data_IF_975264491017
#
_entry.id   IF_975264491017
#
_cell.length_a   1.000
_cell.length_b   1.000
_cell.length_c   1.000
_cell.angle_alpha   90.00
_cell.angle_beta   90.00
_cell.angle_gamma   90.00
#
_symmetry.space_group_name_H-M   'P 1'
#
loop_
_entity.id
_entity.type
_entity.pdbx_description
1 polymer ?
#
# COMPACT_ATOMS: atom_id res chain seq x y z
N UNK A 1 64.23 -30.00 -25.69
CA UNK A 1 63.49 -29.85 -26.54
C UNK A 1 62.70 -28.55 -25.27
N UNK A 2 62.47 -27.06 -25.64
CA UNK A 2 61.87 -26.03 -25.01
C UNK A 2 60.78 -25.82 -25.22
N UNK A 3 59.91 -25.22 -24.23
CA UNK A 3 58.98 -23.81 -24.55
C UNK A 3 57.95 -24.91 -24.25
N UNK A 4 56.10 -24.17 -23.89
CA UNK A 4 55.85 -22.83 -22.80
C UNK A 4 54.77 -22.88 -22.39
N UNK A 5 54.46 -22.05 -21.28
CA UNK A 5 53.54 -21.87 -20.66
C UNK A 5 52.10 -21.50 -21.69
N UNK A 6 50.98 -21.80 -21.54
CA UNK A 6 49.66 -21.20 -21.84
C UNK A 6 49.48 -20.26 -21.18
N UNK A 7 49.07 -19.12 -22.13
CA UNK A 7 48.35 -17.71 -21.35
C UNK A 7 47.22 -18.15 -20.76
N UNK A 8 46.71 -17.03 -20.06
CA UNK A 8 45.18 -17.29 -19.48
C UNK A 8 44.78 -15.73 -20.77
N UNK A 9 43.55 -16.29 -21.35
CA UNK A 9 42.78 -15.22 -21.97
C UNK A 9 41.74 -14.52 -20.71
N UNK A 10 42.14 -13.30 -20.88
CA UNK A 10 41.20 -12.05 -20.28
C UNK A 10 39.97 -11.77 -20.54
N UNK A 11 38.99 -13.26 -20.16
CA UNK A 11 37.45 -12.66 -20.94
C UNK A 11 37.05 -11.63 -19.89
N UNK A 12 37.00 -10.45 -20.78
CA UNK A 12 36.12 -9.40 -20.40
C UNK A 12 34.70 -9.62 -19.87
N UNK A 13 33.92 -10.30 -18.72
CA UNK A 13 32.92 -10.46 -18.54
C UNK A 13 32.08 -8.72 -18.04
N UNK A 14 31.38 -8.34 -18.82
CA UNK A 14 30.61 -7.52 -18.65
C UNK A 14 29.64 -7.79 -16.65
N UNK A 15 29.89 -6.88 -16.58
CA UNK A 15 28.85 -6.99 -15.36
C UNK A 15 27.33 -7.31 -15.34
N UNK A 16 26.68 -8.17 -14.82
CA UNK A 16 25.36 -8.02 -15.01
C UNK A 16 24.78 -6.76 -14.46
N UNK A 17 24.86 -5.14 -14.33
CA UNK A 17 24.83 -4.27 -13.85
C UNK A 17 23.09 -3.88 -14.41
N UNK A 18 22.09 -4.71 -13.67
CA UNK A 18 21.18 -4.09 -13.14
C UNK A 18 19.95 -5.10 -12.25
N UNK A 19 20.19 -5.09 -11.06
CA UNK A 19 18.93 -5.38 -10.24
C UNK A 19 17.62 -5.60 -10.88
N UNK A 20 16.92 -5.89 -11.52
CA UNK A 20 15.13 -5.60 -11.69
C UNK A 20 14.70 -4.54 -10.84
N UNK A 21 14.82 -3.51 -11.10
CA UNK A 21 14.40 -2.16 -10.25
C UNK A 21 12.62 -2.87 -10.44
N UNK A 22 12.05 -3.39 -9.27
CA UNK A 22 10.61 -3.45 -8.79
C UNK A 22 9.89 -2.05 -8.55
N UNK A 23 9.96 -1.83 -9.58
CA UNK A 23 8.10 -0.43 -9.60
C UNK A 23 7.58 -1.33 -8.96
N UNK A 24 8.05 0.37 -7.66
CA UNK A 24 6.38 -0.42 -6.33
C UNK A 24 5.20 -0.30 -7.71
N UNK A 25 4.40 -0.72 -7.42
CA UNK A 25 2.95 -1.25 -7.92
C UNK A 25 2.21 -0.19 -7.31
N UNK A 26 2.35 0.74 -7.43
CA UNK A 26 1.33 1.92 -5.89
C UNK A 26 0.12 1.72 -6.07
N UNK A 27 -0.23 1.63 -7.58
CA UNK A 27 -2.00 1.35 -7.79
C UNK A 27 -2.07 -0.44 -8.68
N UNK A 28 -2.67 -1.30 -8.47
CA UNK A 28 -3.24 -2.23 -9.28
C UNK A 28 -4.07 -1.96 -10.06
N UNK A 29 -5.14 -0.99 -10.02
CA UNK A 29 -5.83 -0.51 -11.01
C UNK A 29 -5.63 0.23 -11.83
N UNK A 30 -5.43 -0.43 -13.10
CA UNK A 30 -4.91 0.40 -14.90
C UNK A 30 -6.37 1.46 -15.05
N UNK A 31 -5.96 2.08 -15.54
CA UNK A 31 -6.12 3.60 -16.16
C UNK A 31 -7.94 3.63 -16.37
N UNK A 32 -8.65 4.62 -15.12
CA UNK A 32 -9.89 4.67 -15.69
C UNK A 32 -10.08 5.61 -14.89
N UNK A 33 -9.40 7.13 -15.10
CA UNK A 33 -10.00 8.13 -14.76
C UNK A 33 -9.87 8.39 -13.43
N UNK A 34 -8.75 8.29 -12.73
CA UNK A 34 -8.75 9.42 -11.26
C UNK A 34 -8.49 10.18 -11.45
N UNK A 35 -8.54 11.25 -11.80
CA UNK A 35 -8.16 12.92 -12.11
C UNK A 35 -7.67 13.33 -10.72
N UNK A 36 -6.35 13.70 -11.19
CA UNK A 36 -5.89 14.51 -9.52
C UNK A 36 -6.37 15.64 -9.97
N UNK A 37 -7.73 15.98 -9.13
CA UNK A 37 -7.60 17.55 -9.24
C UNK A 37 -7.43 18.19 -8.52
N UNK A 38 -6.52 19.64 -9.07
CA UNK A 38 -6.18 20.84 -8.12
C UNK A 38 -7.14 20.91 -6.46
N UNK A 39 -6.50 21.30 -5.88
CA UNK A 39 -7.53 21.75 -4.57
C UNK A 39 -8.54 22.97 -5.06
N UNK A 40 -9.68 22.45 -5.48
CA UNK A 40 -10.72 23.42 -5.34
C UNK A 40 -11.14 23.54 -4.11
N UNK A 41 -12.09 24.15 -3.55
CA UNK A 41 -12.36 24.29 -2.26
C UNK A 41 -13.57 23.53 -1.95
N UNK A 42 -12.93 22.24 -1.62
CA UNK A 42 -13.91 20.65 -1.30
C UNK A 42 -14.97 21.19 -0.23
N UNK A 43 -16.16 21.77 -0.30
CA UNK A 43 -17.30 21.54 0.71
C UNK A 43 -17.36 20.24 1.33
N UNK A 44 -16.82 20.35 2.76
CA UNK A 44 -16.91 19.35 3.51
C UNK A 44 -18.52 18.51 4.33
N UNK A 45 -19.48 18.08 3.47
CA UNK A 45 -20.39 17.65 4.06
C UNK A 45 -20.60 16.47 5.07
N UNK A 46 -19.51 15.46 4.82
CA UNK A 46 -19.19 14.24 5.23
C UNK A 46 -17.96 13.88 5.02
N UNK A 47 -17.20 13.21 6.66
CA UNK A 47 -16.05 12.60 5.46
C UNK A 47 -15.18 11.99 7.63
N UNK A 48 -14.05 10.98 7.16
CA UNK A 48 -13.46 10.46 8.47
C UNK A 48 -11.94 10.05 8.11
N UNK A 49 -11.23 10.96 9.38
CA UNK A 49 -10.04 9.95 9.23
C UNK A 49 -9.92 8.58 10.08
N UNK A 50 -9.41 7.26 9.02
CA UNK A 50 -9.73 5.78 9.36
C UNK A 50 -8.32 5.07 9.81
N UNK A 51 -7.89 4.66 10.48
CA UNK A 51 -6.54 3.87 11.11
C UNK A 51 -6.79 2.45 10.56
N UNK A 52 -5.98 1.94 9.81
CA UNK A 52 -5.80 0.45 9.36
C UNK A 52 -4.25 -0.04 9.45
N UNK A 53 -4.90 -0.95 10.86
CA UNK A 53 -3.48 -1.74 11.09
C UNK A 53 -3.07 -2.43 10.14
N UNK A 54 -1.49 -2.96 9.89
CA UNK A 54 -1.12 -3.90 9.16
C UNK A 54 0.40 -4.51 9.33
N UNK A 55 0.77 -5.39 8.63
CA UNK A 55 1.73 -6.00 9.51
C UNK A 55 2.59 -6.70 7.85
N UNK A 56 3.93 -5.66 8.16
CA UNK A 56 5.09 -6.17 7.22
C UNK A 56 5.26 -7.69 7.20
N UNK A 57 4.98 -7.83 9.09
CA UNK A 57 5.58 -9.55 8.91
C UNK A 57 4.85 -9.64 10.06
N UNK A 58 4.84 -10.64 10.64
CA UNK A 58 4.26 -11.28 12.07
C UNK A 58 5.22 -12.61 12.59
N UNK A 59 5.36 -13.08 13.76
CA UNK A 59 5.94 -13.90 14.55
C UNK A 59 5.30 -14.95 14.33
N UNK A 60 6.41 -16.29 14.63
CA UNK A 60 6.23 -17.28 14.66
C UNK A 60 7.09 -18.70 15.09
N UNK A 61 6.84 -19.52 15.88
CA UNK A 61 7.51 -20.29 16.92
C UNK A 61 8.13 -19.41 18.13
N UNK A 62 8.64 -20.56 18.49
CA UNK A 62 9.65 -19.90 19.96
C UNK A 62 10.61 -19.16 19.94
N UNK A 63 11.07 -19.04 19.12
CA UNK A 63 12.26 -17.66 18.39
C UNK A 63 11.91 -16.39 18.26
N UNK A 64 10.28 -16.29 17.87
CA UNK A 64 10.60 -15.30 17.17
C UNK A 64 10.44 -14.97 15.65
N UNK A 65 10.46 -16.15 15.16
CA UNK A 65 10.78 -16.18 13.69
C UNK A 65 10.03 -14.90 13.02
N UNK A 66 10.49 -13.86 12.06
CA UNK A 66 9.84 -13.46 11.44
C UNK A 66 9.68 -13.92 10.32
N UNK A 67 7.99 -13.35 9.69
CA UNK A 67 7.18 -14.43 8.96
C UNK A 67 6.72 -12.94 7.81
N UNK A 68 7.43 -12.78 6.31
CA UNK A 68 7.14 -11.49 6.12
C UNK A 68 5.89 -11.84 5.47
N UNK A 69 5.35 -10.86 4.85
CA UNK A 69 3.55 -10.26 4.46
C UNK A 69 3.65 -9.65 3.04
N UNK A 70 3.30 -9.81 2.25
CA UNK A 70 2.54 -8.35 1.25
C UNK A 70 0.99 -8.38 1.93
N UNK A 71 1.12 -6.64 1.65
CA UNK A 71 -0.11 -5.74 2.27
C UNK A 71 -0.36 -5.59 1.28
N UNK A 72 -2.13 -5.28 0.39
CA UNK A 72 -2.74 -5.01 0.09
C UNK A 72 -4.30 -4.12 1.03
N UNK A 73 -4.19 -3.07 0.96
CA UNK A 73 -5.01 -1.61 1.02
C UNK A 73 -5.68 -1.67 0.27
N UNK A 74 -6.90 -1.92 0.72
CA UNK A 74 -8.39 -2.09 0.05
C UNK A 74 -9.39 -0.89 0.57
N UNK A 75 -9.62 0.52 -0.51
CA UNK A 75 -10.60 0.97 -0.12
C UNK A 75 -11.91 0.94 -1.09
N UNK A 76 -13.04 0.95 -0.42
CA UNK A 76 -14.02 0.52 -1.60
C UNK A 76 -15.24 1.88 -1.21
N UNK A 77 -15.50 2.59 -2.14
CA UNK A 77 -16.74 3.18 -1.78
C UNK A 77 -18.13 2.49 -1.90
N UNK A 78 -19.11 2.55 -0.94
CA UNK A 78 -20.11 1.51 -0.86
C UNK A 78 -21.12 2.53 -1.56
N UNK A 79 -20.99 3.45 -1.76
CA UNK A 79 -22.16 4.67 -1.63
C UNK A 79 -22.88 4.45 -3.61
N UNK A 80 -23.99 3.56 -3.86
CA UNK A 80 -24.43 3.64 -4.99
C UNK A 80 -24.46 4.81 -6.09
N UNK A 81 -24.44 5.98 -5.52
CA UNK A 81 -24.82 6.98 -6.00
C UNK A 81 -23.55 7.85 -6.07
N UNK A 82 -23.18 8.24 -4.80
CA UNK A 82 -22.05 9.57 -4.38
C UNK A 82 -20.66 9.01 -5.20
N UNK A 83 -19.73 9.79 -5.38
CA UNK A 83 -18.27 9.82 -5.60
C UNK A 83 -17.68 10.73 -3.97
N UNK A 84 -17.10 9.69 -3.77
CA UNK A 84 -16.17 10.24 -2.50
C UNK A 84 -14.87 10.81 -2.65
N UNK A 85 -13.69 11.26 -2.19
CA UNK A 85 -12.68 11.64 -2.20
C UNK A 85 -12.15 11.61 -1.28
N UNK A 86 -10.79 10.64 -1.53
CA UNK A 86 -9.86 10.14 -0.48
C UNK A 86 -8.38 11.11 -0.92
N UNK A 87 -8.60 11.82 -0.24
CA UNK A 87 -7.57 12.80 0.71
C UNK A 87 -6.33 12.34 0.36
N UNK A 88 -5.55 11.60 1.11
CA UNK A 88 -4.52 11.10 1.74
C UNK A 88 -4.81 9.60 1.94
N UNK A 89 -4.04 8.99 1.59
CA UNK A 89 -3.09 7.80 2.53
C UNK A 89 -1.67 7.61 2.74
N UNK A 90 -1.60 7.70 4.23
CA UNK A 90 -0.37 7.50 4.78
C UNK A 90 0.08 6.57 5.39
N UNK A 91 1.05 5.85 4.81
CA UNK A 91 1.87 4.29 5.45
C UNK A 91 2.68 5.02 6.65
N UNK A 92 2.89 4.43 7.88
CA UNK A 92 3.31 4.59 9.35
C UNK A 92 3.70 3.35 9.11
N UNK A 93 5.22 3.21 10.35
CA UNK A 93 5.62 2.39 10.91
C UNK A 93 5.50 1.84 12.13
N UNK A 94 5.77 1.16 12.40
CA UNK A 94 5.78 0.56 14.03
C UNK A 94 6.26 1.32 14.84
N UNK A 95 7.22 2.29 14.96
CA UNK A 95 7.66 3.08 15.59
C UNK A 95 6.62 4.65 15.31
N UNK A 96 5.51 4.50 14.36
CA UNK A 96 4.61 6.00 14.34
C UNK A 96 5.32 6.56 13.23
N UNK A 97 6.15 6.35 12.80
CA UNK A 97 7.04 7.13 11.45
C UNK A 97 6.31 7.08 10.33
N UNK A 98 6.15 7.92 9.30
CA UNK A 98 5.47 8.48 8.42
C UNK A 98 6.48 7.57 6.99
N UNK A 99 6.28 6.45 6.58
CA UNK A 99 7.24 6.01 5.79
C UNK A 99 7.14 6.70 4.03
N UNK A 100 5.69 6.26 4.30
CA UNK A 100 5.00 6.49 2.51
C UNK A 100 3.82 7.64 2.40
N UNK A 101 3.82 8.34 1.81
CA UNK A 101 2.31 9.13 1.22
C UNK A 101 1.87 8.74 -0.06
N UNK A 102 0.83 7.73 -0.24
CA UNK A 102 0.64 6.92 -1.27
C UNK A 102 0.03 7.47 -2.57
N UNK A 103 -0.64 9.09 -1.97
CA UNK A 103 -1.45 9.60 -3.00
C UNK A 103 -0.54 11.22 -3.21
N UNK A 104 -0.65 11.55 -4.39
CA UNK A 104 0.13 12.56 -5.05
C UNK A 104 -1.32 13.43 -5.12
N UNK A 105 -2.09 14.08 -4.06
CA UNK A 105 -3.16 14.92 -3.71
C UNK A 105 -4.64 13.99 -3.92
N UNK A 106 -6.06 15.13 -4.24
CA UNK A 106 -7.41 14.14 -4.06
C UNK A 106 -7.73 13.41 -4.82
N UNK A 107 -8.16 12.01 -4.62
CA UNK A 107 -8.29 11.01 -5.42
C UNK A 107 -9.61 11.03 -5.45
N UNK A 108 -10.50 10.96 -6.84
CA UNK A 108 -11.75 10.59 -6.51
C UNK A 108 -11.76 9.20 -6.61
N UNK A 109 -13.10 8.65 -6.06
CA UNK A 109 -13.35 7.14 -5.97
C UNK A 109 -14.65 7.50 -6.27
N UNK A 110 -15.35 6.85 -7.42
CA UNK A 110 -17.09 7.05 -8.09
C UNK A 110 -17.72 5.90 -7.30
N UNK A 111 -19.10 6.49 -7.58
CA UNK A 111 -19.61 5.14 -6.57
C UNK A 111 -19.47 3.52 -7.15
N UNK A 112 -19.14 3.13 -6.09
CA UNK A 112 -19.28 1.63 -6.13
C UNK A 112 -17.44 1.27 -6.27
N UNK A 113 -16.91 2.01 -6.93
CA UNK A 113 -15.35 1.77 -7.10
C UNK A 113 -14.57 1.52 -6.31
N UNK A 114 -13.57 0.81 -6.26
CA UNK A 114 -12.61 0.57 -5.56
C UNK A 114 -11.16 0.92 -5.58
N UNK A 115 -10.08 1.19 -5.10
CA UNK A 115 -8.90 1.79 -5.41
C UNK A 115 -8.16 0.70 -3.66
N UNK A 116 -6.69 0.39 -4.54
CA UNK A 116 -5.82 -0.79 -3.96
C UNK A 116 -4.25 0.23 -3.32
N UNK A 117 -3.60 -0.21 -2.30
CA UNK A 117 -2.67 0.30 -2.49
C UNK A 117 -1.66 -0.86 -1.84
N UNK A 118 -0.29 -1.18 -2.49
CA UNK A 118 0.02 -2.44 -1.68
C UNK A 118 1.45 -1.79 -1.82
N UNK A 119 1.83 -2.69 -0.87
CA UNK A 119 3.42 -2.73 0.10
C UNK A 119 4.16 -4.13 -0.60
N UNK A 120 4.58 -4.28 -0.90
CA UNK A 120 5.49 -5.50 -1.94
C UNK A 120 6.02 -6.55 -0.37
N UNK A 121 6.12 -8.28 -0.09
CA UNK A 121 6.31 -8.35 0.53
C UNK A 121 8.03 -8.53 1.07
N UNK A 122 8.89 -8.04 0.38
CA UNK A 122 10.40 -7.40 0.61
C UNK A 122 10.25 -6.02 1.45
N UNK A 123 9.09 -5.41 1.43
CA UNK A 123 9.36 -4.15 2.22
C UNK A 123 8.89 -4.41 3.64
N UNK A 124 10.20 -4.34 4.66
CA UNK A 124 10.10 -4.34 5.56
C UNK A 124 10.06 -3.13 6.65
N UNK A 125 9.55 -1.90 5.69
CA UNK A 125 10.03 -0.47 6.77
C UNK A 125 8.80 0.15 7.38
N UNK A 126 7.80 -0.87 7.59
CA UNK A 126 6.48 -0.90 8.48
C UNK A 126 6.73 -1.57 9.68
N UNK A 127 7.32 -2.89 9.42
CA UNK A 127 7.41 -3.68 10.83
C UNK A 127 5.93 -4.38 11.35
N UNK A 128 6.02 -4.91 12.31
CA UNK A 128 4.78 -5.62 12.82
C UNK A 128 3.66 -4.71 13.25
N UNK A 129 3.95 -3.91 13.51
CA UNK A 129 2.80 -2.54 14.11
C UNK A 129 2.48 -1.48 13.16
N UNK A 130 2.78 -1.36 11.77
CA UNK A 130 2.63 -0.83 10.37
C UNK A 130 0.98 -0.51 10.71
N UNK A 131 0.77 0.56 10.16
CA UNK A 131 -0.29 1.14 9.66
C UNK A 131 -0.78 2.06 8.60
N UNK A 132 -1.94 2.41 7.63
CA UNK A 132 -2.46 3.14 7.12
C UNK A 132 -3.49 4.07 7.95
N UNK A 133 -3.09 5.46 7.94
CA UNK A 133 -3.68 6.61 7.93
C UNK A 133 -4.36 7.55 6.90
N UNK A 134 -6.30 7.14 6.65
CA UNK A 134 -6.76 6.98 5.07
C UNK A 134 -7.50 8.23 5.84
N UNK A 135 -7.57 9.54 4.74
CA UNK A 135 -8.38 10.46 5.35
C UNK A 135 -9.64 10.52 3.68
N UNK A 136 -10.95 9.97 3.84
CA UNK A 136 -11.83 10.46 2.71
C UNK A 136 -13.01 11.69 3.09
N UNK A 137 -13.14 12.36 2.08
CA UNK A 137 -14.04 13.46 2.06
C UNK A 137 -15.52 13.00 1.22
N UNK A 138 -16.37 13.53 1.33
CA UNK A 138 -17.44 13.94 0.06
C UNK A 138 -18.39 15.13 0.42
N UNK A 139 -18.93 15.87 -0.40
CA UNK A 139 -19.48 17.15 -0.81
C UNK A 139 -20.88 16.66 -0.39
N UNK A 140 -21.00 15.41 -0.35
CA UNK A 140 -22.72 15.03 -0.34
C UNK A 140 -23.23 14.19 1.20
N UNK A 141 -24.38 14.75 1.83
CA UNK A 141 -24.44 14.18 3.36
C UNK A 141 -25.28 12.77 3.00
N UNK A 142 -25.66 12.78 1.84
CA UNK A 142 -26.62 10.85 1.68
C UNK A 142 -25.46 10.32 1.51
N UNK A 143 -24.05 10.49 0.93
CA UNK A 143 -22.72 9.47 1.25
C UNK A 143 -22.96 8.25 1.67
N UNK A 144 -22.67 6.91 2.30
CA UNK A 144 -22.68 5.80 3.02
C UNK A 144 -20.76 5.79 2.74
N UNK A 145 -20.76 5.21 4.09
CA UNK A 145 -19.08 5.03 4.83
C UNK A 145 -18.10 4.20 3.91
N UNK A 146 -17.17 4.07 3.12
CA UNK A 146 -16.43 3.63 2.76
C UNK A 146 -15.95 2.47 3.94
N UNK A 147 -16.21 1.25 2.84
CA UNK A 147 -15.20 0.24 3.89
C UNK A 147 -13.45 0.09 3.45
N UNK A 148 -13.00 -0.08 3.86
CA UNK A 148 -11.34 0.16 4.28
C UNK A 148 -10.79 -0.69 5.22
N UNK A 149 -10.26 -1.75 4.32
CA UNK A 149 -9.38 -2.58 4.87
C UNK A 149 -8.51 -3.16 4.61
N UNK A 150 -7.64 -4.32 4.95
CA UNK A 150 -6.47 -4.09 4.78
C UNK A 150 -6.46 -6.37 4.22
N UNK A 151 -5.86 -6.58 3.10
CA UNK A 151 -5.72 -8.08 3.55
C UNK A 151 -4.20 -7.99 3.41
N UNK A 152 -3.61 -8.60 4.44
CA UNK A 152 -2.26 -9.58 4.23
C UNK A 152 -1.98 -10.98 3.90
N UNK A 153 -0.86 -11.32 3.20
CA UNK A 153 -0.40 -12.31 2.29
C UNK A 153 0.27 -12.95 2.64
N UNK A 154 0.52 -14.10 2.82
CA UNK A 154 2.08 -14.60 2.14
C UNK A 154 2.04 -16.49 1.89
N UNK A 155 2.58 -16.69 0.78
CA UNK A 155 2.75 -18.21 0.58
C UNK A 155 4.16 -18.65 0.40
N UNK A 156 4.88 -18.06 1.56
CA UNK A 156 6.02 -18.72 1.45
C UNK A 156 6.40 -19.74 2.18
N UNK A 157 7.04 -20.97 2.06
CA UNK A 157 6.51 -22.54 2.95
C UNK A 157 5.46 -23.24 2.20
N UNK A 158 5.34 -24.51 3.02
CA UNK A 158 4.24 -25.59 2.37
C UNK A 158 3.01 -24.89 2.67
N UNK A 159 3.10 -23.53 3.71
CA UNK A 159 1.71 -23.05 4.50
C UNK A 159 1.40 -21.76 4.05
N UNK A 160 0.35 -21.37 3.03
CA UNK A 160 -0.25 -19.96 3.26
C UNK A 160 -0.68 -19.69 4.27
N UNK A 161 -0.69 -18.26 4.47
CA UNK A 161 -1.37 -17.85 4.97
C UNK A 161 -1.92 -16.44 4.47
N UNK A 162 -3.22 -16.48 5.11
CA UNK A 162 -3.64 -14.90 4.84
C UNK A 162 -4.98 -14.31 5.89
N UNK A 163 -5.34 -13.10 6.02
CA UNK A 163 -6.18 -12.49 6.79
C UNK A 163 -6.08 -10.92 6.88
N UNK A 164 -7.28 -10.68 7.13
CA UNK A 164 -7.80 -9.33 6.56
C UNK A 164 -7.86 -8.17 8.29
N UNK A 165 -7.65 -7.42 7.72
CA UNK A 165 -7.94 -6.20 8.92
C UNK A 165 -8.71 -5.05 8.43
N UNK A 166 -9.82 -4.98 9.63
CA UNK A 166 -10.67 -3.13 9.25
C UNK A 166 -10.21 -2.70 9.37
N UNK A 167 -10.58 -0.88 8.93
CA UNK A 167 -10.32 0.15 9.32
C UNK A 167 -11.20 0.42 10.53
N UNK A 168 -10.50 1.44 11.55
CA UNK A 168 -11.15 1.63 12.51
C UNK A 168 -11.29 3.46 12.53
N UNK A 169 -12.45 3.94 12.49
CA UNK A 169 -12.42 5.53 12.48
C UNK A 169 -12.18 6.25 14.05
N UNK A 170 -11.40 6.72 13.70
CA UNK A 170 -10.34 7.65 14.60
C UNK A 170 -10.86 9.13 14.59
N UNK A 171 -11.35 10.05 13.55
CA UNK A 171 -11.85 11.38 14.11
C UNK A 171 -12.95 11.26 12.62
N UNK A 172 -14.09 12.06 13.23
CA UNK A 172 -15.01 12.67 11.90
C UNK A 172 -14.79 13.81 11.56
N UNK A 173 -14.37 13.80 10.42
CA UNK A 173 -14.42 15.68 9.53
C UNK A 173 -15.50 16.47 10.03
N UNK A 174 -15.75 17.23 10.86
CA UNK A 174 -16.80 18.70 10.75
C UNK A 174 -16.77 19.21 9.41
N UNK A 175 -18.06 19.45 9.10
CA UNK A 175 -17.81 20.68 7.60
C UNK A 175 -17.53 21.83 8.80
#
# INVERSE_FOLDING_TARGET
MLLTACDAPKNNIPSPTSSPQVEPLTRITQPGTAISVKPEQIVISKGQIVYVPVYSHIYHGDKQEQFPLTVTLSIRNTSLTETIVIRSVRYYNSGGKLVKEHTEGNLQLPALATTEFFIPQQDSSGGSGANFIVEWVSEKKTVTEPIIEAVMISTRLQQGISFVTLGHVIQNIKP
#
